data_IF_978639428252
#
_entry.id   IF_978639428252
#
_cell.length_a   1.000
_cell.length_b   1.000
_cell.length_c   1.000
_cell.angle_alpha   90.00
_cell.angle_beta   90.00
_cell.angle_gamma   90.00
#
_symmetry.space_group_name_H-M   'P 1'
#
loop_
_entity.id
_entity.type
_entity.pdbx_description
1 polymer ?
#
# COMPACT_ATOMS: atom_id res chain seq x y z
N UNK A 1 -16.25 -10.71 10.34
CA UNK A 1 -16.85 -10.57 11.41
C UNK A 1 -16.90 -8.99 12.54
N UNK A 2 -17.91 -8.16 11.96
CA UNK A 2 -18.46 -6.95 13.24
C UNK A 2 -18.41 -7.29 14.27
N UNK A 3 -18.05 -6.81 15.21
CA UNK A 3 -17.83 -6.76 17.13
C UNK A 3 -18.21 -5.44 17.34
N UNK A 4 -19.15 -5.17 18.53
CA UNK A 4 -19.39 -4.05 19.29
C UNK A 4 -17.79 -4.06 20.11
N UNK A 5 -17.31 -2.55 20.43
CA UNK A 5 -16.22 -3.07 20.94
C UNK A 5 -16.28 -2.49 22.74
N UNK A 6 -17.44 -1.77 22.88
CA UNK A 6 -17.91 -1.92 24.11
C UNK A 6 -18.74 -3.08 24.92
N UNK A 7 -19.19 -3.90 24.27
CA UNK A 7 -19.85 -5.13 25.06
C UNK A 7 -19.16 -6.56 24.78
N UNK A 8 -17.89 -6.44 23.75
CA UNK A 8 -17.59 -7.50 22.96
C UNK A 8 -18.95 -8.73 22.27
N UNK A 9 -19.68 -7.97 21.48
CA UNK A 9 -20.92 -8.83 21.46
C UNK A 9 -20.67 -8.93 19.79
N UNK A 10 -21.11 -9.84 18.94
CA UNK A 10 -20.90 -9.88 17.74
C UNK A 10 -22.11 -9.49 17.18
N UNK A 11 -21.89 -8.34 16.29
CA UNK A 11 -23.10 -7.70 15.63
C UNK A 11 -23.61 -8.34 14.32
N UNK A 12 -22.63 -8.31 13.74
CA UNK A 12 -22.82 -9.07 12.18
C UNK A 12 -21.63 -10.01 11.87
N UNK A 13 -21.68 -11.25 10.17
CA UNK A 13 -21.25 -11.69 10.00
C UNK A 13 -20.84 -11.89 8.22
N UNK A 14 -19.82 -10.95 7.66
CA UNK A 14 -20.21 -10.38 6.34
C UNK A 14 -19.98 -11.77 5.68
N UNK A 15 -20.83 -11.87 4.70
CA UNK A 15 -20.82 -12.95 3.96
C UNK A 15 -20.87 -12.84 2.70
N UNK A 16 -19.92 -13.40 1.69
CA UNK A 16 -20.44 -12.88 0.17
C UNK A 16 -21.16 -14.34 0.08
N UNK A 17 -22.08 -14.72 -1.11
CA UNK A 17 -22.87 -15.59 -1.45
C UNK A 17 -21.93 -16.50 -2.73
N UNK A 18 -21.02 -16.36 -2.67
CA UNK A 18 -19.84 -17.11 -3.53
C UNK A 18 -19.18 -17.96 -2.52
N UNK A 19 -19.46 -19.30 -2.72
CA UNK A 19 -18.73 -20.11 -1.70
C UNK A 19 -16.95 -20.33 -1.34
N UNK A 20 -16.51 -18.87 -1.92
CA UNK A 20 -15.30 -18.87 -2.52
C UNK A 20 -14.51 -18.01 -1.02
N UNK A 21 -13.87 -19.44 0.18
CA UNK A 21 -13.40 -18.73 1.46
C UNK A 21 -11.96 -18.44 1.14
N UNK A 22 -11.89 -17.58 0.23
CA UNK A 22 -10.83 -16.28 -0.28
C UNK A 22 -10.12 -15.54 1.13
N UNK A 23 -9.32 -15.11 1.44
CA UNK A 23 -8.93 -14.35 2.73
C UNK A 23 -8.95 -13.27 2.16
N UNK A 24 -9.51 -12.48 3.06
CA UNK A 24 -9.26 -10.94 3.14
C UNK A 24 -8.03 -10.32 2.98
N UNK A 25 -7.52 -9.72 2.59
CA UNK A 25 -6.03 -8.82 2.00
C UNK A 25 -6.09 -7.94 3.11
N UNK A 26 -7.27 -6.62 2.70
CA UNK A 26 -7.43 -5.28 3.21
C UNK A 26 -8.62 -4.95 2.66
N UNK A 27 -8.87 -3.62 4.12
CA UNK A 27 -9.92 -3.67 4.16
C UNK A 27 -9.93 -1.80 4.20
N UNK A 28 -10.89 -0.87 3.82
CA UNK A 28 -10.81 0.60 3.47
C UNK A 28 -12.25 0.91 3.79
N UNK A 29 -12.49 2.52 4.73
CA UNK A 29 -13.28 2.80 4.58
C UNK A 29 -14.11 3.49 3.59
N UNK A 30 -15.00 3.73 3.07
CA UNK A 30 -15.49 4.74 1.87
C UNK A 30 -15.87 5.79 2.62
N UNK A 31 -14.99 6.74 2.74
CA UNK A 31 -15.07 8.14 2.83
C UNK A 31 -16.67 9.01 2.71
N UNK A 32 -16.97 9.04 1.20
CA UNK A 32 -18.42 9.65 1.24
C UNK A 32 -19.39 9.13 1.29
N UNK A 33 -19.34 7.48 0.65
CA UNK A 33 -20.52 7.19 1.11
C UNK A 33 -20.79 6.52 2.43
N UNK A 34 -19.99 6.78 3.61
CA UNK A 34 -19.98 6.35 4.73
C UNK A 34 -20.75 7.68 5.61
N UNK A 35 -22.01 7.48 6.52
CA UNK A 35 -22.60 8.55 7.65
C UNK A 35 -22.38 8.46 9.04
N UNK A 36 -22.71 9.04 10.04
CA UNK A 36 -22.84 8.70 11.13
C UNK A 36 -23.61 7.07 11.46
N UNK A 37 -24.56 6.78 10.85
CA UNK A 37 -25.49 5.85 10.83
C UNK A 37 -25.18 4.53 10.34
N UNK A 38 -24.39 4.67 9.25
CA UNK A 38 -23.90 3.70 8.39
C UNK A 38 -22.96 4.24 7.62
N UNK A 39 -21.87 2.81 7.92
CA UNK A 39 -20.88 2.77 7.35
C UNK A 39 -20.41 1.91 6.20
N UNK A 40 -19.80 2.53 4.85
CA UNK A 40 -19.51 1.74 3.83
C UNK A 40 -17.99 0.93 4.02
N UNK A 41 -17.63 0.03 4.01
CA UNK A 41 -16.33 -0.81 3.97
C UNK A 41 -16.33 -1.27 2.65
N UNK A 42 -14.93 -1.30 1.66
CA UNK A 42 -14.26 -1.91 1.28
C UNK A 42 -13.59 -3.59 1.34
N UNK A 43 -13.72 -4.16 0.80
CA UNK A 43 -12.89 -5.05 0.91
C UNK A 43 -12.42 -5.54 -0.09
N UNK A 44 -10.57 -6.09 -0.25
CA UNK A 44 -9.91 -6.95 -1.22
C UNK A 44 -9.93 -8.24 -0.50
N UNK A 45 -9.57 -9.55 -1.23
CA UNK A 45 -8.91 -10.55 -1.12
C UNK A 45 -8.45 -11.47 -2.25
N UNK A 46 -7.92 -12.30 -1.55
CA UNK A 46 -6.81 -12.99 -2.63
C UNK A 46 -7.86 -13.79 -4.22
N UNK A 47 -8.62 -12.76 -4.25
CA UNK A 47 -9.55 -13.06 -5.79
C UNK A 47 -9.38 -11.57 -6.29
N UNK A 48 -9.69 -11.76 -7.68
CA UNK A 48 -9.91 -10.40 -8.09
C UNK A 48 -10.60 -9.32 -7.76
N UNK A 49 -11.62 -9.91 -7.15
CA UNK A 49 -13.16 -9.10 -6.60
C UNK A 49 -12.83 -8.18 -5.33
N UNK A 50 -13.05 -7.10 -5.74
CA UNK A 50 -13.23 -6.01 -4.59
C UNK A 50 -14.88 -5.78 -4.24
N UNK A 51 -15.38 -5.75 -2.60
CA UNK A 51 -16.52 -5.96 -2.09
C UNK A 51 -16.69 -5.05 -1.27
N UNK A 52 -18.20 -4.09 -1.70
CA UNK A 52 -18.71 -2.98 -0.94
C UNK A 52 -19.57 -3.41 0.04
N UNK A 53 -19.32 -3.29 0.98
CA UNK A 53 -20.51 -3.53 2.14
C UNK A 53 -21.09 -2.30 2.87
N UNK A 54 -22.51 -2.73 2.95
CA UNK A 54 -23.00 -1.81 3.80
C UNK A 54 -23.57 -1.73 4.85
N UNK A 55 -23.08 -1.54 5.94
CA UNK A 55 -23.19 -1.95 7.62
C UNK A 55 -23.96 -0.69 8.36
N UNK A 56 -24.83 -1.25 9.18
CA UNK A 56 -25.68 -0.01 10.61
C UNK A 56 -25.62 -1.08 11.18
N UNK A 57 -25.81 -0.59 12.20
CA UNK A 57 -26.10 -1.23 13.99
C UNK A 57 -26.61 -2.37 13.61
N UNK A 58 -28.06 -2.35 13.31
CA UNK A 58 -29.06 -3.42 12.81
C UNK A 58 -28.76 -4.07 11.30
N UNK A 59 -28.27 -3.66 10.49
CA UNK A 59 -28.23 -4.40 9.42
C UNK A 59 -26.42 -4.55 8.62
N UNK A 60 -26.37 -5.74 8.06
CA UNK A 60 -24.85 -5.78 7.41
C UNK A 60 -24.87 -6.53 6.08
N UNK A 61 -25.18 -6.04 5.05
CA UNK A 61 -25.23 -6.75 3.40
C UNK A 61 -23.95 -5.96 2.42
N UNK A 62 -23.53 -6.85 1.38
CA UNK A 62 -22.93 -6.41 0.16
C UNK A 62 -24.24 -5.37 -0.44
N UNK A 63 -23.52 -4.39 -1.15
CA UNK A 63 -23.90 -3.26 -1.95
C UNK A 63 -24.05 -3.82 -2.72
N UNK A 64 -25.57 -3.53 -3.78
CA UNK A 64 -26.33 -4.10 -4.77
C UNK A 64 -26.25 -2.87 -6.06
N UNK A 65 -26.19 -3.35 -7.43
CA UNK A 65 -26.17 -2.40 -8.23
C UNK A 65 -27.52 -1.85 -8.83
N UNK A 66 -27.82 -0.24 -8.68
CA UNK A 66 -29.10 0.05 -8.55
C UNK A 66 -29.62 -0.19 -9.61
N UNK A 67 -29.01 -0.38 -10.64
CA UNK A 67 -29.52 -0.57 -12.33
C UNK A 67 -29.90 -1.56 -12.33
N UNK A 68 -29.32 -2.83 -11.55
CA UNK A 68 -29.82 -4.19 -11.94
C UNK A 68 -30.87 -4.43 -11.04
N UNK A 69 -31.50 -3.43 -10.11
CA UNK A 69 -32.50 -4.28 -9.08
C UNK A 69 -33.82 -3.44 -10.08
N UNK A 70 -33.75 -2.89 -11.34
CA UNK A 70 -34.83 -2.66 -12.02
C UNK A 70 -35.16 -3.27 -12.78
N UNK A 71 -34.25 -4.03 -13.26
CA UNK A 71 -34.28 -4.97 -15.00
C UNK A 71 -34.66 -6.33 -14.74
N UNK A 72 -34.46 -6.62 -13.60
CA UNK A 72 -34.37 -8.61 -13.86
C UNK A 72 -35.53 -8.82 -12.60
N UNK A 73 -36.36 -9.67 -12.58
CA UNK A 73 -37.03 -10.79 -11.94
C UNK A 73 -35.86 -11.76 -10.90
N UNK A 74 -34.46 -11.86 -11.44
CA UNK A 74 -33.46 -12.53 -10.94
C UNK A 74 -32.84 -11.93 -9.91
N UNK A 75 -32.38 -13.03 -9.33
CA UNK A 75 -31.55 -12.41 -8.01
C UNK A 75 -30.42 -10.96 -7.92
N UNK A 76 -30.58 -10.11 -7.22
CA UNK A 76 -29.89 -8.90 -7.23
C UNK A 76 -28.39 -9.30 -7.51
N UNK A 77 -28.06 -8.62 -8.47
CA UNK A 77 -26.23 -9.10 -8.61
C UNK A 77 -25.85 -7.71 -7.94
N UNK A 78 -24.61 -8.71 -7.11
CA UNK A 78 -24.08 -8.01 -6.28
C UNK A 78 -23.16 -6.90 -6.81
N UNK A 79 -22.90 -5.64 -6.44
CA UNK A 79 -21.93 -4.91 -6.62
C UNK A 79 -20.64 -5.39 -6.18
N UNK A 80 -19.55 -6.18 -7.62
CA UNK A 80 -18.26 -6.47 -7.19
C UNK A 80 -17.47 -5.42 -8.13
N UNK A 81 -16.36 -4.98 -7.89
CA UNK A 81 -15.39 -4.44 -9.16
C UNK A 81 -14.55 -5.26 -9.04
N UNK A 82 -14.33 -5.45 -10.56
CA UNK A 82 -13.46 -6.82 -10.99
C UNK A 82 -12.48 -5.75 -12.14
N UNK A 83 -11.42 -5.04 -11.23
CA UNK A 83 -10.64 -4.51 -12.80
C UNK A 83 -9.02 -5.15 -12.53
N UNK A 84 -8.73 -5.88 -11.61
CA UNK A 84 -7.77 -6.63 -11.45
C UNK A 84 -7.94 -8.41 -12.20
N UNK A 85 -6.49 -9.18 -12.37
CA UNK A 85 -6.48 -9.80 -13.12
C UNK A 85 -6.61 -11.02 -11.90
N UNK A 86 -5.91 -10.95 -11.04
CA UNK A 86 -5.72 -11.87 -9.77
C UNK A 86 -5.83 -10.81 -8.39
N UNK A 87 -5.52 -11.59 -7.35
CA UNK A 87 -5.14 -10.80 -5.58
C UNK A 87 -5.10 -9.53 -5.32
N UNK A 88 -6.23 -8.68 -5.27
CA UNK A 88 -5.59 -7.22 -4.64
C UNK A 88 -5.36 -7.19 -3.08
N UNK A 89 -4.54 -6.75 -3.17
CA UNK A 89 -3.89 -6.66 -1.87
C UNK A 89 -3.98 -5.87 -1.22
N UNK A 90 -4.18 -4.37 -1.71
CA UNK A 90 -4.06 -3.18 -1.06
C UNK A 90 -5.25 -2.19 -1.67
N UNK A 91 -5.83 -1.82 -0.76
CA UNK A 91 -7.21 -0.55 -1.19
C UNK A 91 -7.02 0.46 -0.23
N UNK A 92 -7.11 1.74 -1.19
CA UNK A 92 -7.05 3.35 -0.12
C UNK A 92 -8.00 3.84 -0.98
N UNK A 93 -8.77 4.53 -0.41
CA UNK A 93 -9.36 5.76 -1.01
C UNK A 93 -8.33 7.31 -0.82
N UNK A 94 -8.53 8.37 -1.84
CA UNK A 94 -7.97 9.10 -1.90
C UNK A 94 -8.25 10.35 -3.34
N UNK A 95 -8.73 11.36 -2.55
CA UNK A 95 -9.51 12.56 -3.43
C UNK A 95 -9.45 13.92 -2.65
N UNK A 96 -9.81 14.99 -3.11
CA UNK A 96 -10.20 16.03 -2.04
C UNK A 96 -11.54 15.92 -2.32
N UNK A 97 -12.23 15.79 -3.41
CA UNK A 97 -13.83 16.54 -3.55
C UNK A 97 -14.79 14.99 -3.34
N UNK A 98 -13.84 14.31 -4.47
CA UNK A 98 -14.66 12.76 -4.39
C UNK A 98 -13.23 11.64 -4.30
N UNK A 99 -13.48 11.01 -3.56
CA UNK A 99 -12.82 9.75 -3.36
C UNK A 99 -12.42 8.74 -4.09
N UNK A 100 -11.54 8.57 -5.17
CA UNK A 100 -11.50 7.18 -6.09
C UNK A 100 -10.42 6.27 -4.76
N UNK A 101 -10.65 5.30 -5.89
CA UNK A 101 -10.62 3.83 -5.21
C UNK A 101 -8.81 3.51 -5.42
N UNK A 102 -7.35 3.77 -4.82
CA UNK A 102 -6.77 3.06 -5.44
C UNK A 102 -6.61 1.68 -5.09
N UNK A 103 -5.68 0.77 -5.46
CA UNK A 103 -5.94 -0.36 -5.59
C UNK A 103 -4.01 -0.59 -5.92
N UNK A 104 -3.92 -2.15 -4.95
CA UNK A 104 -2.22 -2.56 -5.74
C UNK A 104 -2.62 -4.23 -5.73
N UNK A 105 -1.98 -4.86 -6.96
CA UNK A 105 -2.52 -6.36 -6.97
C UNK A 105 -1.35 -7.42 -7.69
N UNK A 106 -1.33 -8.65 -6.94
CA UNK A 106 -0.64 -9.56 -7.78
C UNK A 106 -0.52 -9.85 -9.35
N UNK A 107 -1.36 -9.30 -10.16
CA UNK A 107 -1.32 -8.88 -11.78
C UNK A 107 0.22 -8.33 -11.84
N UNK A 108 0.97 -7.22 -10.96
CA UNK A 108 1.81 -6.67 -11.30
C UNK A 108 1.45 -5.02 -11.48
N UNK A 109 0.57 -4.59 -11.40
CA UNK A 109 -0.80 -3.34 -11.12
C UNK A 109 -0.75 -2.70 -10.49
N UNK A 110 -0.63 -1.35 -9.96
CA UNK A 110 -1.75 -0.44 -9.39
C UNK A 110 -2.76 0.41 -10.46
N UNK A 111 -3.56 0.57 -9.68
CA UNK A 111 -4.85 1.14 -10.41
C UNK A 111 -5.32 1.91 -9.76
N UNK A 112 -6.21 3.49 -10.34
CA UNK A 112 -7.24 4.26 -9.95
C UNK A 112 -8.49 3.90 -10.71
N UNK A 113 -9.43 3.38 -9.82
CA UNK A 113 -10.63 3.59 -10.12
C UNK A 113 -11.72 4.48 -9.25
N UNK A 114 -12.24 5.13 -10.91
CA UNK A 114 -13.12 6.20 -10.73
C UNK A 114 -14.47 5.91 -10.03
N UNK A 115 -14.85 6.85 -8.97
CA UNK A 115 -15.77 6.46 -8.44
C UNK A 115 -17.01 7.37 -9.34
N UNK A 116 -16.61 8.26 -10.35
CA UNK A 116 -17.60 9.10 -11.28
C UNK A 116 -17.79 8.03 -12.43
N UNK A 117 -16.94 7.39 -12.81
CA UNK A 117 -16.82 6.20 -14.08
C UNK A 117 -17.35 4.68 -13.45
N UNK A 118 -17.95 4.57 -12.27
CA UNK A 118 -18.65 3.40 -11.80
C UNK A 118 -17.39 2.29 -11.10
N UNK A 119 -16.42 2.90 -10.86
CA UNK A 119 -15.09 2.42 -10.46
C UNK A 119 -14.32 1.46 -11.41
N UNK A 120 -14.97 2.48 -12.73
CA UNK A 120 -14.08 1.71 -13.70
C UNK A 120 -12.49 1.60 -13.74
N UNK A 121 -11.46 1.58 -14.46
CA UNK A 121 -10.01 1.67 -14.53
C UNK A 121 -9.84 3.17 -15.04
N UNK A 122 -9.35 4.12 -14.28
CA UNK A 122 -9.04 5.38 -15.16
C UNK A 122 -7.57 4.95 -15.36
N UNK A 123 -6.64 4.85 -14.35
CA UNK A 123 -4.87 5.05 -14.52
C UNK A 123 -4.32 3.34 -13.78
N UNK A 124 -3.23 3.27 -14.82
CA UNK A 124 -2.93 2.01 -14.19
C UNK A 124 -1.58 2.39 -14.50
N UNK A 125 -0.94 1.76 -12.96
CA UNK A 125 0.39 1.89 -13.25
C UNK A 125 1.15 -0.03 -12.96
N UNK A 126 2.23 0.33 -14.27
CA UNK A 126 2.61 -1.14 -14.67
C UNK A 126 3.80 -1.38 -13.24
N UNK A 127 3.99 -1.83 -12.25
CA UNK A 127 4.93 -2.23 -11.61
C UNK A 127 5.76 -3.24 -11.99
N UNK A 128 5.28 -4.23 -12.32
CA UNK A 128 5.95 -5.06 -13.30
C UNK A 128 5.76 -6.47 -12.57
N UNK A 129 6.30 -6.72 -11.39
CA UNK A 129 6.07 -7.90 -10.25
C UNK A 129 4.82 -7.39 -9.33
N UNK A 130 4.77 -8.12 -8.42
CA UNK A 130 3.12 -8.26 -7.10
C UNK A 130 3.77 -6.76 -6.37
N UNK A 131 2.59 -6.08 -6.64
CA UNK A 131 2.43 -4.90 -5.99
C UNK A 131 1.78 -4.93 -4.32
N UNK A 132 2.58 -5.01 -3.73
CA UNK A 132 1.68 -5.11 -2.32
C UNK A 132 0.93 -4.03 -1.31
N UNK A 133 1.58 -3.17 -1.72
CA UNK A 133 1.34 -1.49 -0.96
C UNK A 133 1.65 -0.48 -2.19
N UNK A 134 0.48 0.70 -2.15
CA UNK A 134 0.67 1.38 -2.91
C UNK A 134 0.22 2.66 -1.92
N UNK A 135 1.05 3.79 -1.90
CA UNK A 135 0.49 4.91 -1.15
C UNK A 135 0.08 6.28 -2.20
N UNK A 136 -0.56 7.33 -2.04
CA UNK A 136 -1.16 8.17 -2.61
C UNK A 136 -0.86 9.41 -2.22
N UNK A 137 -0.46 10.42 -3.05
CA UNK A 137 -0.13 11.88 -2.56
C UNK A 137 -0.94 12.67 -3.57
N UNK A 138 -0.97 14.19 -3.73
CA UNK A 138 -1.26 15.21 -4.33
C UNK A 138 -0.37 15.50 -5.65
N UNK A 139 0.97 14.58 -5.55
CA UNK A 139 1.50 14.79 -6.90
C UNK A 139 2.03 13.14 -7.57
N UNK A 140 2.09 12.95 -6.43
CA UNK A 140 2.50 11.21 -6.75
C UNK A 140 1.67 9.76 -6.24
N UNK A 141 2.24 8.87 -7.04
CA UNK A 141 1.58 7.50 -6.88
C UNK A 141 3.04 6.94 -6.00
N UNK A 142 2.78 6.13 -5.47
CA UNK A 142 4.07 5.23 -4.87
C UNK A 142 4.01 3.58 -4.84
N UNK A 143 4.36 2.66 -5.29
CA UNK A 143 3.82 1.36 -5.41
C UNK A 143 5.32 0.76 -4.71
N UNK A 144 4.96 -0.14 -3.71
CA UNK A 144 6.04 -1.31 -3.67
C UNK A 144 5.68 -2.84 -3.77
N UNK A 145 6.90 -3.70 -4.14
CA UNK A 145 6.04 -4.81 -3.71
C UNK A 145 7.57 -5.97 -3.76
N UNK A 146 7.08 -6.90 -4.32
CA UNK A 146 8.03 -8.29 -4.18
C UNK A 146 9.35 -7.85 -5.04
N UNK A 147 9.83 -7.16 -5.97
CA UNK A 147 10.80 -6.44 -6.58
C UNK A 147 11.37 -6.41 -5.69
N UNK A 148 11.31 -5.64 -4.29
CA UNK A 148 12.11 -5.35 -3.71
C UNK A 148 12.34 -3.15 -3.37
N UNK A 149 11.89 -3.12 -4.84
CA UNK A 149 11.81 -1.74 -5.27
C UNK A 149 10.82 -1.08 -4.61
N UNK A 150 10.78 0.22 -4.42
CA UNK A 150 9.75 1.55 -4.06
C UNK A 150 9.82 2.54 -5.32
N UNK A 151 8.83 2.30 -6.10
CA UNK A 151 8.50 3.21 -7.64
C UNK A 151 7.76 4.43 -7.41
N UNK A 152 8.25 5.36 -7.90
CA UNK A 152 7.39 6.58 -7.41
C UNK A 152 6.85 6.86 -9.13
N UNK A 153 5.27 7.56 -9.35
CA UNK A 153 5.13 7.90 -10.48
C UNK A 153 4.68 9.04 -10.53
N UNK A 154 4.71 9.92 -11.39
CA UNK A 154 4.14 11.32 -11.28
C UNK A 154 2.60 10.72 -11.38
N UNK A 155 1.77 11.42 -10.85
CA UNK A 155 -0.14 11.65 -10.99
C UNK A 155 -0.33 11.94 -11.70
N UNK A 156 0.06 13.05 -12.33
CA UNK A 156 -0.82 13.30 -13.48
C UNK A 156 -0.13 13.29 -14.78
N UNK A 157 0.81 12.55 -15.35
CA UNK A 157 1.43 11.79 -16.11
C UNK A 157 1.22 10.46 -16.81
N UNK A 158 1.44 9.32 -15.39
CA UNK A 158 1.06 7.86 -14.85
C UNK A 158 2.62 8.00 -15.20
N UNK A 159 3.65 8.63 -15.65
CA UNK A 159 4.86 8.01 -15.49
C UNK A 159 5.88 7.98 -14.44
N UNK A 160 6.82 6.72 -14.96
CA UNK A 160 7.95 6.59 -13.60
C UNK A 160 8.77 7.66 -13.52
N UNK A 161 9.18 8.59 -12.44
CA UNK A 161 9.70 9.52 -12.15
C UNK A 161 11.24 8.51 -11.99
N UNK A 162 11.10 7.58 -10.79
CA UNK A 162 12.14 7.68 -10.07
C UNK A 162 11.85 5.76 -9.40
N UNK A 163 12.83 4.78 -9.17
CA UNK A 163 12.89 3.44 -8.48
C UNK A 163 13.66 4.16 -7.05
N UNK A 164 13.59 4.08 -6.11
CA UNK A 164 13.95 3.57 -4.71
C UNK A 164 14.93 2.09 -4.56
N UNK A 165 15.86 2.06 -4.72
CA UNK A 165 16.54 0.64 -5.01
C UNK A 165 17.05 0.68 -3.49
N UNK A 166 16.63 -0.05 -2.59
CA UNK A 166 17.51 -0.36 -0.77
C UNK A 166 16.93 -1.49 0.09
N UNK A 167 16.06 -2.19 -0.27
CA UNK A 167 15.08 -3.02 0.23
C UNK A 167 15.81 -4.60 -0.47
N UNK A 168 15.87 -5.54 0.29
CA UNK A 168 16.47 -6.46 0.16
C UNK A 168 15.59 -7.84 0.05
N UNK A 169 14.19 -7.71 0.16
CA UNK A 169 13.11 -8.55 0.26
C UNK A 169 11.98 -8.09 0.12
N UNK A 170 10.79 -8.71 0.13
CA UNK A 170 9.75 -7.89 -0.58
C UNK A 170 9.11 -6.83 0.32
N UNK A 171 8.27 -5.66 0.00
CA UNK A 171 7.96 -4.90 0.39
C UNK A 171 6.59 -4.47 0.81
N UNK A 172 6.49 -4.96 1.95
CA UNK A 172 4.91 -5.39 2.59
C UNK A 172 4.19 -4.53 2.70
N UNK A 173 4.99 -3.22 3.12
CA UNK A 173 3.61 -1.45 3.47
C UNK A 173 4.17 -0.39 3.28
N UNK A 174 3.25 0.29 2.70
CA UNK A 174 3.80 1.62 2.52
C UNK A 174 2.88 2.47 3.98
N UNK A 175 3.36 3.83 4.13
CA UNK A 175 2.69 4.64 4.59
C UNK A 175 3.27 5.89 4.16
N UNK A 176 2.36 7.23 4.13
CA UNK A 176 2.58 8.06 3.76
C UNK A 176 2.57 9.00 4.47
N UNK A 177 3.21 10.08 4.69
CA UNK A 177 3.49 11.37 6.39
C UNK A 177 2.30 12.21 5.81
N UNK A 178 1.66 12.66 6.59
CA UNK A 178 0.74 13.57 6.56
C UNK A 178 1.04 14.91 5.99
N UNK A 179 2.16 15.15 5.52
CA UNK A 179 2.82 16.34 5.09
C UNK A 179 2.90 16.19 3.76
N UNK A 180 3.00 15.05 3.06
CA UNK A 180 2.89 13.98 1.84
C UNK A 180 4.85 14.68 1.35
N UNK A 181 5.40 14.80 2.20
CA UNK A 181 6.74 14.89 1.68
C UNK A 181 7.98 13.46 2.04
N UNK A 182 6.78 12.28 2.66
CA UNK A 182 7.63 11.59 2.62
C UNK A 182 6.74 10.25 2.68
N UNK A 183 7.71 9.17 2.19
CA UNK A 183 6.88 7.93 2.54
C UNK A 183 8.24 6.88 3.17
N UNK A 184 7.05 5.85 3.75
CA UNK A 184 7.66 5.12 4.88
C UNK A 184 7.03 4.01 4.30
N UNK A 185 8.74 3.04 4.02
CA UNK A 185 8.20 1.51 3.30
C UNK A 185 8.81 0.76 4.23
N UNK A 186 7.92 -0.85 5.00
CA UNK A 186 8.33 -1.77 5.52
C UNK A 186 8.64 -2.71 4.67
N UNK A 187 9.50 -3.78 5.05
CA UNK A 187 10.08 -5.29 4.21
C UNK A 187 9.95 -6.29 5.16
N UNK A 188 9.93 -7.34 4.83
CA UNK A 188 10.42 -8.66 5.32
C UNK A 188 12.32 -8.93 5.50
N UNK A 189 12.97 -7.81 4.73
CA UNK A 189 14.15 -8.08 5.09
C UNK A 189 14.38 -6.96 6.58
N UNK A 190 13.71 -6.98 7.32
CA UNK A 190 13.38 -6.69 8.94
C UNK A 190 13.70 -4.87 9.31
N UNK A 191 14.02 -4.57 7.90
CA UNK A 191 14.01 -2.96 7.86
C UNK A 191 13.22 -1.92 7.30
N UNK A 192 13.17 -0.68 7.72
CA UNK A 192 12.50 0.23 7.75
C UNK A 192 12.88 1.32 6.97
N UNK A 193 12.45 1.76 5.89
CA UNK A 193 13.13 3.12 5.00
C UNK A 193 11.71 4.50 5.20
N UNK A 194 12.67 5.12 5.22
CA UNK A 194 12.43 6.57 4.94
C UNK A 194 12.23 7.07 3.45
N UNK A 195 11.58 7.71 2.49
CA UNK A 195 12.46 8.25 1.44
C UNK A 195 11.45 9.34 1.34
N UNK A 196 12.34 10.57 0.52
CA UNK A 196 11.47 11.87 0.07
C UNK A 196 11.41 12.07 -0.83
N UNK A 197 9.50 12.49 -1.03
CA UNK A 197 8.86 12.79 -2.01
C UNK A 197 8.67 14.08 -2.60
N UNK A 198 9.59 15.05 -1.96
CA UNK A 198 10.22 16.23 -2.83
C UNK A 198 11.05 16.54 -4.12
N UNK A 199 10.04 17.17 -4.88
CA UNK A 199 10.81 17.23 -5.87
C UNK A 199 12.43 17.66 -5.55
N UNK A 200 13.28 18.72 -5.06
CA UNK A 200 14.40 18.52 -5.11
C UNK A 200 15.39 17.19 -4.45
N UNK A 201 14.44 16.43 -3.63
CA UNK A 201 14.99 15.23 -3.22
C UNK A 201 14.91 14.05 -3.71
N UNK A 202 13.66 14.17 -4.48
CA UNK A 202 14.00 13.22 -5.86
C UNK A 202 14.85 13.07 -6.70
N UNK A 203 15.10 14.19 -7.35
CA UNK A 203 15.85 14.86 -8.17
C UNK A 203 17.32 14.72 -7.93
N UNK A 204 17.68 15.01 -6.71
CA UNK A 204 18.98 14.63 -6.24
C UNK A 204 19.10 12.71 -5.90
N UNK A 205 18.09 12.31 -5.57
CA UNK A 205 18.27 10.63 -5.67
C UNK A 205 18.15 9.84 -7.05
N UNK A 206 17.68 10.55 -7.92
CA UNK A 206 17.59 10.29 -9.62
C UNK A 206 19.32 9.93 -9.94
N UNK A 207 19.39 11.59 -9.87
CA UNK A 207 20.98 11.97 -10.14
C UNK A 207 21.83 10.70 -9.42
N UNK A 208 21.98 11.02 -8.04
CA UNK A 208 22.88 9.35 -7.48
C UNK A 208 22.48 8.38 -8.08
N UNK A 209 21.53 7.76 -8.32
CA UNK A 209 21.18 6.55 -9.24
C UNK A 209 21.35 6.24 -10.72
N UNK A 210 21.80 7.77 -11.33
CA UNK A 210 22.36 7.67 -12.58
C UNK A 210 23.65 7.76 -12.16
N UNK A 211 24.11 8.49 -11.43
CA UNK A 211 26.34 8.24 -11.36
C UNK A 211 26.26 6.99 -10.86
N UNK A 212 25.78 6.29 -9.73
CA UNK A 212 25.90 4.54 -9.91
C UNK A 212 25.82 3.99 -11.43
N UNK A 213 24.71 4.29 -11.75
CA UNK A 213 24.54 3.37 -12.95
C UNK A 213 25.70 3.47 -14.08
N UNK A 214 26.48 4.61 -14.09
CA UNK A 214 27.31 5.33 -14.76
C UNK A 214 28.88 4.80 -14.29
N UNK A 215 28.91 4.29 -13.32
CA UNK A 215 30.30 3.26 -12.76
C UNK A 215 30.89 4.95 -12.09
N UNK A 216 30.22 5.98 -11.58
CA UNK A 216 31.02 7.07 -11.26
C UNK A 216 30.52 7.01 -9.58
N UNK A 217 31.13 5.77 -8.93
CA UNK A 217 31.68 5.79 -7.93
C UNK A 217 32.38 7.56 -7.11
N UNK A 218 31.37 8.10 -6.25
CA UNK A 218 31.75 9.34 -5.46
C UNK A 218 32.18 8.35 -3.98
N UNK A 219 33.43 8.29 -3.71
CA UNK A 219 33.50 7.80 -2.38
C UNK A 219 33.05 8.74 -1.26
N UNK A 220 31.81 8.30 -0.80
CA UNK A 220 31.36 9.31 0.59
C UNK A 220 32.61 8.98 1.31
N UNK A 221 32.60 10.35 1.50
CA UNK A 221 33.58 10.34 2.47
C UNK A 221 32.50 10.12 3.87
N UNK A 222 32.69 8.72 4.39
CA UNK A 222 32.34 8.39 5.50
C UNK A 222 32.77 9.20 6.53
N UNK A 223 31.83 10.02 7.14
CA UNK A 223 31.97 10.68 8.86
C UNK A 223 32.63 9.84 9.44
N UNK A 224 33.30 10.43 10.33
CA UNK A 224 34.13 9.45 11.27
C UNK A 224 33.47 8.59 11.91
N UNK A 225 33.01 7.31 12.17
CA UNK A 225 32.33 6.75 13.38
C UNK A 225 32.63 7.65 14.66
N UNK A 226 31.84 8.22 15.19
CA UNK A 226 32.19 8.21 16.33
C UNK A 226 32.31 6.68 17.09
N UNK A 227 33.16 6.17 17.29
CA UNK A 227 33.62 5.28 18.42
C UNK A 227 32.90 5.30 19.40
N UNK A 228 31.78 4.48 19.74
CA UNK A 228 30.75 4.62 20.77
C UNK A 228 31.84 4.05 21.88
N UNK A 229 32.45 3.09 21.96
CA UNK A 229 33.62 2.69 22.53
C UNK A 229 34.77 3.90 23.25
N UNK A 230 34.92 4.11 24.83
CA UNK A 230 36.34 4.63 25.03
C UNK A 230 37.30 4.06 24.84
N UNK A 231 38.56 4.54 24.65
CA UNK A 231 39.56 3.89 25.03
C UNK A 231 40.29 3.01 25.74
N UNK A 232 39.73 3.47 26.98
CA UNK A 232 39.63 2.22 27.97
C UNK A 232 38.52 1.27 27.35
N UNK A 233 37.34 1.17 27.59
CA UNK A 233 36.74 0.30 27.02
C UNK A 233 36.77 -0.60 25.52
N UNK A 234 37.90 0.19 24.88
CA UNK A 234 38.52 -0.70 23.72
C UNK A 234 39.88 -1.37 23.93
N UNK A 235 40.20 -0.71 24.96
CA UNK A 235 41.84 -2.00 25.88
C UNK A 235 41.25 -2.98 26.56
N UNK A 236 40.35 -2.91 27.54
CA UNK A 236 39.64 -4.17 27.89
C UNK A 236 38.73 -5.19 26.66
N UNK A 237 38.34 -4.41 25.94
CA UNK A 237 37.60 -5.71 24.95
C UNK A 237 38.68 -6.71 23.87
N UNK A 238 40.10 -5.66 23.95
CA UNK A 238 40.93 -6.25 23.39
C UNK A 238 41.83 -7.54 24.15
N UNK A 239 41.94 -7.44 25.48
CA UNK A 239 42.74 -7.61 26.44
C UNK A 239 41.35 -9.37 26.87
N UNK A 240 40.64 -9.03 26.73
CA UNK A 240 38.93 -10.04 26.61
C UNK A 240 39.41 -11.15 25.25
N UNK A 241 39.35 -10.76 24.14
CA UNK A 241 40.05 -11.83 22.98
C UNK A 241 41.19 -11.84 23.37
N UNK A 242 42.19 -11.79 23.74
CA UNK A 242 43.65 -12.65 23.76
C UNK A 242 43.72 -13.64 24.24
N UNK A 243 43.05 -13.67 25.53
CA UNK A 243 42.75 -15.02 26.99
C UNK A 243 42.16 -16.00 26.11
N UNK A 244 41.40 -16.17 24.89
CA UNK A 244 40.82 -17.20 24.14
C UNK A 244 41.75 -18.23 23.66
N UNK A 245 43.12 -17.82 23.49
CA UNK A 245 43.77 -18.88 22.72
C UNK A 245 44.62 -19.53 23.13
N UNK A 246 44.14 -19.83 24.25
CA UNK A 246 45.02 -21.24 25.24
C UNK A 246 44.56 -22.50 25.66
#
# INVERSE_FOLDING_TARGET
>A
MIWDTATGERLHTLRDSTDSMMAVQDLALDPDDSTDSEVVLVSSSSDPQIRRWRISLTSASQTVNANDVAASQSKPVRDTIQEHETSVYRVVFFGDEETDLWTASADGTAKCLSRAKNWSTEETYEHGDYVRAIGVTDAWVITAGRDEDVKIWDKATGKLWHVYDGHYEDVTALVVSQDQKRVISVSIDRTLRIWGLGKPELEKARKESEEKAKGVVKEEKVAPKKNLLTVEEEAELAELMDSDED
#
